data_IF_906349073861
#
_entry.id   IF_906349073861
#
_cell.length_a   1.000
_cell.length_b   1.000
_cell.length_c   1.000
_cell.angle_alpha   90.00
_cell.angle_beta   90.00
_cell.angle_gamma   90.00
#
_symmetry.space_group_name_H-M   'P 1'
#
loop_
_entity.id
_entity.type
_entity.pdbx_description
1 polymer ?
#
# COMPACT_ATOMS: atom_id res chain seq x y z
N UNK A 1 12.11 -6.89 12.83
CA UNK A 1 13.05 -8.13 12.36
C UNK A 1 14.34 -7.47 12.99
N UNK A 2 15.16 -8.12 13.63
CA UNK A 2 16.47 -7.42 13.78
C UNK A 2 17.78 -8.64 14.01
N UNK A 3 18.29 -7.88 12.66
CA UNK A 3 19.77 -8.63 12.53
C UNK A 3 21.29 -8.27 13.69
N UNK A 4 21.70 -9.25 13.97
CA UNK A 4 23.08 -8.92 14.08
C UNK A 4 23.61 -8.75 12.84
N UNK A 5 25.03 -7.81 12.88
CA UNK A 5 25.89 -7.72 11.76
C UNK A 5 26.17 -8.94 11.48
N UNK A 6 26.50 -9.61 10.41
CA UNK A 6 27.07 -10.89 9.88
C UNK A 6 26.53 -12.30 10.43
N UNK A 7 25.19 -12.27 10.83
CA UNK A 7 24.38 -13.47 11.35
C UNK A 7 23.07 -13.14 10.45
N UNK A 8 22.77 -14.60 10.22
CA UNK A 8 21.63 -14.68 9.03
C UNK A 8 20.38 -15.38 10.07
N UNK A 9 20.65 -14.96 11.48
CA UNK A 9 19.73 -15.23 12.54
C UNK A 9 18.97 -13.99 12.83
N UNK A 10 17.79 -13.87 13.08
CA UNK A 10 17.23 -12.61 13.55
C UNK A 10 15.56 -12.81 14.94
N UNK A 11 15.68 -11.96 15.64
CA UNK A 11 14.92 -11.85 16.13
C UNK A 11 13.48 -10.85 15.63
N UNK A 12 12.48 -11.75 15.97
CA UNK A 12 11.15 -11.16 15.40
C UNK A 12 10.19 -10.63 16.56
N UNK A 13 9.77 -9.22 16.62
CA UNK A 13 9.10 -8.30 17.71
C UNK A 13 8.07 -7.55 17.19
N UNK A 14 7.04 -7.27 17.67
CA UNK A 14 5.47 -7.47 17.34
C UNK A 14 5.37 -6.12 18.28
N UNK A 15 4.68 -4.80 18.38
CA UNK A 15 4.35 -4.14 18.49
C UNK A 15 2.94 -3.68 17.99
N UNK A 16 1.99 -3.05 18.94
CA UNK A 16 0.43 -2.19 18.89
C UNK A 16 0.99 -1.29 18.77
N UNK A 17 0.79 -0.62 18.09
CA UNK A 17 0.71 1.40 17.74
C UNK A 17 -0.61 1.66 17.85
N UNK A 18 -1.14 2.53 18.61
CA UNK A 18 -2.67 3.29 18.11
C UNK A 18 -2.46 4.03 16.90
N UNK A 19 -1.63 4.65 16.66
CA UNK A 19 -1.69 5.60 15.20
C UNK A 19 -0.44 5.77 14.30
N UNK A 20 -0.17 5.75 13.42
CA UNK A 20 1.24 5.76 12.93
C UNK A 20 0.95 7.44 12.72
N UNK A 21 0.48 8.18 12.90
CA UNK A 21 0.91 9.89 12.87
C UNK A 21 1.49 10.35 14.13
N UNK A 22 1.19 9.59 15.30
CA UNK A 22 2.09 10.26 16.30
C UNK A 22 3.49 9.22 16.87
N UNK A 23 4.20 9.98 17.50
CA UNK A 23 5.71 9.38 17.63
C UNK A 23 5.48 7.97 18.80
N UNK A 24 5.92 6.68 18.51
CA UNK A 24 5.12 5.68 19.53
C UNK A 24 6.73 5.28 19.75
N UNK A 25 6.98 5.16 21.53
CA UNK A 25 7.84 4.55 22.12
C UNK A 25 8.50 3.03 22.23
N UNK A 26 9.49 2.56 21.02
CA UNK A 26 8.79 1.13 21.26
C UNK A 26 10.84 0.55 21.72
N UNK A 27 10.58 -0.86 22.84
CA UNK A 27 11.73 -0.80 23.34
C UNK A 27 12.19 -2.11 22.80
N UNK A 28 13.46 -2.24 22.53
CA UNK A 28 14.44 -3.29 21.68
C UNK A 28 15.64 -3.50 22.58
N UNK A 29 15.52 -4.68 22.96
CA UNK A 29 16.71 -5.10 23.71
C UNK A 29 17.79 -5.22 22.61
N UNK A 30 19.18 -4.80 22.88
CA UNK A 30 20.20 -4.48 22.08
C UNK A 30 21.19 -5.32 23.23
N UNK A 31 22.28 -6.16 22.46
CA UNK A 31 23.50 -6.20 23.44
C UNK A 31 24.54 -5.37 23.44
N UNK A 32 25.15 -4.93 24.41
CA UNK A 32 26.35 -3.36 24.01
C UNK A 32 27.41 -4.38 23.28
N UNK A 33 28.38 -3.37 22.49
CA UNK A 33 29.42 -3.86 21.46
C UNK A 33 28.83 -4.18 19.93
N UNK A 34 27.96 -4.70 20.07
CA UNK A 34 27.59 -4.99 18.79
C UNK A 34 26.55 -4.25 17.92
N UNK A 35 27.01 -4.36 16.59
CA UNK A 35 26.12 -3.47 15.63
C UNK A 35 24.81 -4.78 15.13
N UNK A 36 23.64 -3.89 14.63
CA UNK A 36 22.69 -4.32 14.53
C UNK A 36 21.95 -3.47 12.98
N UNK A 37 21.14 -4.55 12.00
CA UNK A 37 20.41 -4.28 11.34
C UNK A 37 19.43 -4.06 11.72
N UNK A 38 17.95 -2.92 11.40
CA UNK A 38 16.66 -3.13 11.85
C UNK A 38 15.62 -2.75 10.91
N UNK A 39 14.85 -3.65 10.85
CA UNK A 39 13.82 -3.76 9.68
C UNK A 39 12.21 -3.33 10.40
N UNK A 40 11.91 -2.37 10.10
CA UNK A 40 10.26 -2.02 10.52
C UNK A 40 9.49 -2.20 9.30
N UNK A 41 8.42 -2.90 9.96
CA UNK A 41 7.54 -2.93 8.90
C UNK A 41 5.72 -2.68 9.75
N UNK A 42 5.23 -1.39 9.35
CA UNK A 42 4.22 -1.38 9.96
C UNK A 42 2.86 -1.82 9.16
N UNK A 43 1.44 -1.65 9.68
CA UNK A 43 0.66 -1.94 8.99
C UNK A 43 -0.90 -2.11 9.75
N UNK A 44 -2.21 -2.16 9.11
CA UNK A 44 -3.04 -2.58 9.61
C UNK A 44 -3.17 -3.83 10.37
N UNK A 45 -3.35 -4.31 11.48
CA UNK A 45 -3.09 -5.43 11.98
C UNK A 45 -5.17 -6.45 11.76
N UNK A 46 -5.26 -7.49 11.92
CA UNK A 46 -6.63 -7.91 12.05
C UNK A 46 -6.31 -9.02 11.17
N UNK A 47 -7.02 -9.89 11.42
CA UNK A 47 -7.54 -11.32 10.55
C UNK A 47 -7.76 -11.21 9.09
N UNK A 48 -7.60 -10.14 8.60
CA UNK A 48 -7.81 -9.82 6.71
C UNK A 48 -6.58 -9.07 6.60
N UNK A 49 -5.43 -9.18 6.75
CA UNK A 49 -3.75 -8.50 6.65
C UNK A 49 -3.71 -8.94 5.42
N UNK A 50 -3.64 -8.04 4.27
CA UNK A 50 -3.46 -8.47 2.81
C UNK A 50 -1.79 -8.90 3.16
N UNK A 51 -1.17 -8.85 3.85
CA UNK A 51 0.30 -8.87 4.14
C UNK A 51 1.00 -9.91 4.26
N UNK A 52 1.96 -10.52 3.95
CA UNK A 52 1.94 -11.95 4.27
C UNK A 52 3.75 -11.29 4.35
N UNK A 53 4.20 -11.83 5.66
CA UNK A 53 6.22 -11.20 5.91
C UNK A 53 7.02 -12.01 5.74
N UNK A 54 7.83 -12.31 5.20
CA UNK A 54 8.74 -13.29 5.38
C UNK A 54 10.40 -13.32 5.49
N UNK A 55 11.13 -13.35 5.95
CA UNK A 55 12.87 -12.99 5.92
C UNK A 55 13.01 -11.68 5.57
N UNK A 56 12.37 -10.64 6.29
CA UNK A 56 12.66 -9.60 5.70
C UNK A 56 14.45 -8.79 5.42
N UNK A 57 15.28 -9.01 6.38
CA UNK A 57 16.63 -9.08 6.10
C UNK A 57 17.34 -9.59 5.33
N UNK A 58 16.98 -10.44 4.65
CA UNK A 58 18.08 -11.73 3.82
C UNK A 58 17.72 -11.90 2.16
N UNK A 59 16.84 -12.53 2.38
CA UNK A 59 16.12 -12.98 0.80
C UNK A 59 14.86 -12.80 0.58
N UNK A 60 14.08 -12.51 1.96
CA UNK A 60 12.36 -12.61 1.92
C UNK A 60 12.48 -10.77 1.76
N UNK A 61 10.62 -10.85 2.11
CA UNK A 61 10.09 -9.59 1.56
C UNK A 61 9.12 -9.57 2.47
N UNK A 62 8.36 -8.57 1.90
CA UNK A 62 6.63 -8.58 2.43
C UNK A 62 5.63 -8.56 0.75
N UNK A 63 4.99 -9.71 1.31
CA UNK A 63 4.00 -9.97 -0.31
C UNK A 63 2.53 -9.34 0.40
N UNK A 64 1.61 -8.87 -0.84
CA UNK A 64 0.50 -8.36 -0.42
C UNK A 64 -0.10 -9.15 -1.68
N UNK A 65 -1.36 -9.68 -0.73
CA UNK A 65 -2.47 -10.59 -1.51
C UNK A 65 -3.07 -9.48 -1.38
N UNK A 66 -3.68 -8.78 -3.18
CA UNK A 66 -4.44 -8.26 -3.59
C UNK A 66 -6.08 -8.93 -3.37
N UNK A 67 -7.03 -7.75 -2.82
CA UNK A 67 -8.42 -8.87 -2.93
C UNK A 67 -8.62 -9.09 -4.40
N UNK A 68 -9.45 -9.72 -4.45
CA UNK A 68 -10.12 -10.64 -5.71
C UNK A 68 -11.68 -10.98 -5.40
N UNK A 69 -12.42 -9.79 -5.03
CA UNK A 69 -13.72 -9.83 -4.66
C UNK A 69 -14.12 -8.31 -4.87
N UNK A 70 -15.19 -8.21 -5.46
CA UNK A 70 -16.05 -6.76 -5.70
C UNK A 70 -15.76 -6.29 -3.50
N UNK A 71 -15.52 -4.87 -4.22
CA UNK A 71 -15.45 -4.30 -2.68
C UNK A 71 -16.60 -2.88 -2.58
N UNK A 72 -16.39 -2.65 -1.81
CA UNK A 72 -17.23 -1.02 -1.53
C UNK A 72 -16.23 0.10 -2.15
N UNK A 73 -16.44 1.53 -2.47
CA UNK A 73 -15.73 2.41 -2.90
C UNK A 73 -14.75 2.55 -1.45
N UNK A 74 -13.55 3.13 -1.63
CA UNK A 74 -12.73 3.09 -0.85
C UNK A 74 -12.50 1.88 -0.01
N UNK A 75 -12.48 0.67 -0.41
CA UNK A 75 -12.56 -0.10 0.72
C UNK A 75 -10.79 -0.42 0.45
N UNK A 76 -10.00 -0.49 0.50
CA UNK A 76 -8.70 -0.36 0.34
C UNK A 76 -7.56 0.55 1.27
N UNK A 77 -8.43 1.06 1.88
CA UNK A 77 -7.37 2.04 2.71
C UNK A 77 -6.43 0.94 3.67
N UNK A 78 -7.12 -0.04 3.96
CA UNK A 78 -6.22 -1.23 5.09
C UNK A 78 -5.24 -1.58 4.28
N UNK A 79 -4.69 -1.37 3.08
CA UNK A 79 -3.86 -1.68 2.28
C UNK A 79 -2.15 -0.79 2.80
N UNK A 80 -2.67 0.37 3.15
CA UNK A 80 -1.71 1.65 3.97
C UNK A 80 -0.52 0.90 4.36
N UNK A 81 0.42 0.79 4.45
CA UNK A 81 1.65 0.42 5.17
C UNK A 81 3.11 0.85 4.80
N UNK A 82 3.76 0.99 6.08
CA UNK A 82 5.23 1.87 6.49
C UNK A 82 6.22 1.06 6.65
N UNK A 83 7.44 1.25 6.06
CA UNK A 83 8.63 0.70 6.50
C UNK A 83 9.58 1.49 6.87
N UNK A 84 10.61 1.16 7.35
CA UNK A 84 12.11 1.52 7.64
C UNK A 84 13.09 1.17 7.75
N UNK A 85 14.46 1.04 7.49
CA UNK A 85 15.21 -0.18 7.27
C UNK A 85 16.30 1.34 8.25
N UNK A 86 17.15 0.64 9.55
CA UNK A 86 18.28 1.13 10.08
C UNK A 86 19.22 0.70 10.76
N UNK A 87 20.78 0.75 10.48
CA UNK A 87 21.55 0.11 11.08
C UNK A 87 21.64 1.20 12.28
N UNK A 88 21.85 0.08 13.75
CA UNK A 88 22.07 0.23 15.09
C UNK A 88 23.23 0.57 15.69
N UNK A 89 24.11 1.63 15.49
CA UNK A 89 25.25 1.18 16.62
C UNK A 89 25.32 1.93 18.10
N UNK A 90 25.37 1.32 18.61
CA UNK A 90 25.38 1.53 20.40
C UNK A 90 26.59 1.95 21.37
N UNK A 91 27.19 2.27 20.04
CA UNK A 91 28.63 3.26 20.80
C UNK A 91 27.94 4.85 20.78
N UNK A 92 27.03 5.16 20.14
CA UNK A 92 26.60 6.45 19.81
C UNK A 92 25.72 7.29 20.90
N UNK A 93 24.83 6.16 21.20
CA UNK A 93 23.24 6.39 22.23
C UNK A 93 22.40 5.00 22.18
N UNK A 94 21.55 5.38 23.07
CA UNK A 94 20.35 4.76 23.32
C UNK A 94 19.11 4.54 22.72
N UNK A 95 19.25 5.93 22.15
CA UNK A 95 17.53 6.17 21.68
C UNK A 95 17.86 6.64 20.11
N UNK A 96 17.03 6.16 19.05
CA UNK A 96 16.74 6.89 17.87
C UNK A 96 15.51 6.94 17.13
N UNK A 97 15.17 8.35 16.38
CA UNK A 97 14.17 8.46 15.76
C UNK A 97 14.24 7.72 14.67
N UNK A 98 13.34 7.07 14.19
CA UNK A 98 12.45 6.08 13.38
C UNK A 98 11.84 6.28 12.17
N UNK A 99 11.96 7.21 11.07
CA UNK A 99 10.87 7.82 10.11
C UNK A 99 10.65 6.65 9.06
N UNK A 100 8.94 6.08 8.91
CA UNK A 100 8.58 5.73 8.67
C UNK A 100 7.85 5.77 7.18
N UNK A 101 8.28 5.30 6.17
CA UNK A 101 7.96 5.94 4.77
C UNK A 101 7.03 4.90 4.13
N UNK A 102 6.25 5.31 3.05
CA UNK A 102 4.94 4.41 2.36
C UNK A 102 5.76 3.55 1.01
N UNK A 103 5.85 2.28 0.99
CA UNK A 103 6.84 1.88 -0.75
C UNK A 103 5.58 1.85 -1.35
N UNK A 104 4.51 3.06 -1.19
CA UNK A 104 3.46 2.80 -2.06
C UNK A 104 3.35 4.06 -2.74
N UNK A 105 2.97 4.15 -3.85
CA UNK A 105 2.25 4.80 -4.06
C UNK A 105 0.62 4.61 -4.10
N UNK A 106 -0.40 5.48 -3.66
CA UNK A 106 -1.80 6.10 -3.54
C UNK A 106 -2.17 5.81 -5.50
N UNK A 107 -3.03 5.34 -5.55
CA UNK A 107 -3.64 5.73 -6.82
C UNK A 107 -5.64 5.77 -6.15
N UNK A 108 -6.27 6.70 -6.55
CA UNK A 108 -7.46 6.77 -6.58
C UNK A 108 -7.82 7.31 -7.65
N UNK A 109 -9.25 6.50 -8.03
CA UNK A 109 -10.04 6.97 -9.60
C UNK A 109 -11.18 7.34 -8.64
N UNK A 110 -11.46 8.39 -9.51
CA UNK A 110 -12.29 9.98 -9.31
C UNK A 110 -12.88 10.34 -10.36
N UNK A 111 -14.23 10.84 -10.06
CA UNK A 111 -15.10 10.86 -11.21
C UNK A 111 -15.93 12.35 -10.57
N UNK A 112 -16.16 13.01 -11.55
CA UNK A 112 -17.67 14.06 -11.50
C UNK A 112 -18.71 13.54 -10.88
N UNK A 113 -19.59 14.07 -9.65
CA UNK A 113 -20.40 13.09 -8.98
C UNK A 113 -21.93 13.35 -9.61
N UNK A 114 -22.12 14.49 -10.58
CA UNK A 114 -23.44 14.75 -11.00
C UNK A 114 -23.34 13.79 -12.69
N UNK A 115 -22.06 13.68 -13.29
CA UNK A 115 -22.43 13.24 -13.88
C UNK A 115 -22.43 11.38 -13.98
N UNK A 116 -22.14 10.74 -12.68
CA UNK A 116 -22.07 9.01 -12.08
C UNK A 116 -23.40 9.33 -12.07
N UNK A 117 -23.99 10.22 -11.10
CA UNK A 117 -25.59 9.89 -10.87
C UNK A 117 -26.74 10.39 -11.68
N UNK A 118 -26.08 10.79 -12.90
CA UNK A 118 -26.90 10.96 -14.03
C UNK A 118 -26.40 10.14 -14.90
N UNK A 119 -25.95 9.21 -15.25
CA UNK A 119 -25.53 8.18 -15.68
C UNK A 119 -26.10 6.71 -14.64
N UNK A 120 -26.11 6.66 -14.03
CA UNK A 120 -26.58 5.67 -12.89
C UNK A 120 -25.41 5.04 -12.82
N UNK A 121 -24.26 5.41 -12.58
CA UNK A 121 -23.19 3.94 -12.29
C UNK A 121 -23.39 3.39 -11.48
N UNK A 122 -22.54 2.44 -11.05
CA UNK A 122 -22.87 1.14 -10.17
C UNK A 122 -21.57 0.97 -9.71
N UNK A 123 -20.87 0.54 -10.67
CA UNK A 123 -19.35 -0.43 -10.62
C UNK A 123 -18.15 0.11 -11.33
N UNK A 124 -17.24 0.17 -10.91
CA UNK A 124 -15.67 0.45 -11.91
C UNK A 124 -14.76 -1.12 -11.33
N UNK A 125 -14.55 -0.85 -12.66
CA UNK A 125 -13.33 -1.88 -12.54
C UNK A 125 -12.16 -0.96 -12.96
N UNK A 126 -11.19 -1.49 -12.12
CA UNK A 126 -9.31 -1.02 -12.77
C UNK A 126 -8.62 -1.88 -12.81
N UNK A 127 -8.05 -2.19 -13.90
CA UNK A 127 -7.14 -2.98 -14.16
C UNK A 127 -5.67 -2.25 -13.92
N UNK A 128 -4.84 -3.01 -13.64
CA UNK A 128 -3.58 -2.56 -13.80
C UNK A 128 -2.45 -3.60 -13.26
N UNK A 129 -1.27 -3.58 -14.00
CA UNK A 129 -0.50 -4.51 -14.00
C UNK A 129 0.13 -4.31 -11.94
N UNK A 130 0.38 -4.76 -11.38
CA UNK A 130 0.95 -4.80 -10.23
C UNK A 130 2.12 -5.85 -9.70
N UNK A 131 2.72 -4.94 -9.08
CA UNK A 131 4.15 -6.23 -8.51
C UNK A 131 3.71 -6.66 -7.05
N UNK A 132 3.75 -7.83 -6.43
CA UNK A 132 3.13 -8.30 -5.47
C UNK A 132 4.55 -8.25 -4.16
N UNK A 133 5.58 -8.11 -4.08
CA UNK A 133 6.36 -8.31 -3.41
C UNK A 133 7.25 -7.07 -3.15
N UNK A 134 7.82 -6.62 -2.38
CA UNK A 134 8.94 -5.64 -1.79
C UNK A 134 9.44 -6.06 -0.97
N UNK A 135 11.32 -5.99 -1.07
CA UNK A 135 12.22 -6.27 -0.79
C UNK A 135 12.15 -5.37 0.50
N UNK A 136 12.97 -5.63 2.03
CA UNK A 136 12.68 -4.38 2.72
C UNK A 136 14.30 -4.06 2.34
N UNK A 137 15.34 -5.04 2.30
CA UNK A 137 16.68 -5.45 2.29
C UNK A 137 17.23 -4.11 0.91
N UNK A 138 16.67 -4.56 0.13
CA UNK A 138 16.95 -4.12 -1.17
C UNK A 138 16.26 -2.66 -1.31
N UNK A 139 15.07 -2.32 -0.50
CA UNK A 139 14.16 -1.35 -0.47
C UNK A 139 13.77 -0.96 -1.82
N UNK A 140 13.57 -1.98 -2.89
CA UNK A 140 12.69 -2.20 -3.62
C UNK A 140 11.84 -3.30 -4.18
N UNK A 141 10.88 -2.99 -5.27
CA UNK A 141 9.88 -3.98 -6.06
C UNK A 141 10.72 -5.16 -6.22
N UNK A 142 10.74 -6.64 -6.10
CA UNK A 142 11.05 -7.83 -6.61
C UNK A 142 9.75 -8.79 -6.90
N UNK A 143 10.37 -9.55 -7.73
CA UNK A 143 9.24 -11.11 -8.54
C UNK A 143 9.05 -10.13 -9.64
N UNK A 144 8.02 -10.91 -10.05
CA UNK A 144 7.09 -10.74 -11.33
C UNK A 144 5.45 -9.79 -10.83
N UNK A 145 5.63 -9.11 -12.58
CA UNK A 145 4.49 -8.47 -12.36
C UNK A 145 3.29 -8.96 -13.00
N UNK A 146 2.10 -8.62 -12.13
CA UNK A 146 1.04 -9.47 -13.01
C UNK A 146 -0.09 -8.68 -13.26
N UNK A 147 -1.12 -9.06 -13.51
CA UNK A 147 -2.29 -7.87 -14.21
C UNK A 147 -3.44 -8.14 -12.69
N UNK A 148 -3.81 -7.49 -12.32
CA UNK A 148 -4.87 -7.02 -11.28
C UNK A 148 -5.93 -6.29 -11.70
N UNK A 149 -7.09 -6.99 -11.55
CA UNK A 149 -8.37 -5.95 -11.69
C UNK A 149 -8.84 -5.85 -9.83
N UNK A 150 -9.36 -5.02 -9.50
CA UNK A 150 -9.58 -4.15 -8.63
C UNK A 150 -11.38 -3.45 -9.04
N UNK A 151 -12.43 -4.57 -8.49
CA UNK A 151 -13.70 -4.21 -8.68
C UNK A 151 -14.00 -3.33 -7.35
N UNK A 152 -14.72 -1.79 -7.73
CA UNK A 152 -15.29 -1.29 -6.96
C UNK A 152 -17.30 -1.14 -7.47
N UNK A 153 -17.92 -1.43 -6.16
CA UNK A 153 -19.23 -1.25 -6.36
C UNK A 153 -20.06 -0.02 -4.99
N UNK A 154 -21.04 0.54 -5.47
CA UNK A 154 -21.61 0.77 -4.82
C UNK A 154 -23.14 0.63 -4.42
N UNK A 155 -23.05 0.28 -3.12
CA UNK A 155 -24.73 -0.32 -2.73
C UNK A 155 -25.44 0.53 -2.64
N UNK A 156 -24.92 2.31 -2.65
CA UNK A 156 -25.65 3.24 -1.83
C UNK A 156 -25.61 4.68 -2.72
N UNK A 157 -25.42 4.52 -4.05
CA UNK A 157 -25.37 5.72 -4.88
C UNK A 157 -24.07 6.38 -4.47
N UNK A 158 -23.22 6.25 -4.69
CA UNK A 158 -21.76 7.41 -5.09
C UNK A 158 -21.85 8.46 -3.96
N UNK A 159 -22.12 8.21 -2.66
CA UNK A 159 -22.39 8.36 -2.01
C UNK A 159 -21.03 8.99 -0.53
N UNK A 160 -19.93 9.23 -1.27
CA UNK A 160 -18.92 9.24 -0.43
C UNK A 160 -18.74 10.79 0.10
N UNK A 161 -18.43 10.85 1.33
CA UNK A 161 -18.33 12.15 1.79
C UNK A 161 -16.82 13.05 1.62
N UNK A 162 -16.33 12.08 1.25
CA UNK A 162 -14.85 12.98 0.91
C UNK A 162 -14.84 13.51 -0.65
N UNK A 163 -15.13 14.85 -1.03
CA UNK A 163 -15.42 15.35 -2.65
C UNK A 163 -13.67 16.29 -2.41
N UNK A 164 -13.38 16.26 -3.87
CA UNK A 164 -12.08 16.66 -4.48
C UNK A 164 -12.65 17.87 -5.36
N UNK A 165 -12.93 19.25 -5.31
CA UNK A 165 -12.69 19.48 -5.86
C UNK A 165 -14.29 19.54 -6.97
N UNK A 166 -15.10 18.84 -6.49
CA UNK A 166 -16.78 18.83 -6.68
C UNK A 166 -16.67 16.94 -7.82
N UNK A 167 -15.34 16.09 -7.50
CA UNK A 167 -15.58 15.02 -7.59
C UNK A 167 -15.37 14.17 -6.71
N UNK A 168 -16.15 12.50 -6.80
CA UNK A 168 -16.08 11.89 -5.71
C UNK A 168 -14.67 10.53 -5.81
N UNK A 169 -14.44 10.44 -4.81
CA UNK A 169 -13.70 8.70 -4.80
C UNK A 169 -14.55 7.70 -5.59
N UNK A 170 -14.25 7.17 -6.55
CA UNK A 170 -14.35 5.17 -6.70
C UNK A 170 -13.95 4.79 -6.17
N UNK A 171 -12.58 4.85 -6.18
CA UNK A 171 -11.90 3.66 -5.75
C UNK A 171 -10.88 4.12 -5.55
N UNK A 172 -9.86 3.74 -4.34
CA UNK A 172 -8.51 3.79 -3.53
C UNK A 172 -7.49 2.36 -3.91
N UNK A 173 -6.74 2.76 -4.05
CA UNK A 173 -5.45 1.25 -4.06
C UNK A 173 -3.92 1.85 -4.02
N UNK A 174 -3.01 0.99 -3.28
CA UNK A 174 -2.05 1.32 -2.95
C UNK A 174 -0.95 -0.05 -3.31
N UNK A 175 -0.30 0.60 -4.37
CA UNK A 175 0.57 0.32 -5.14
C UNK A 175 1.87 0.25 -4.92
N UNK A 176 2.81 -0.86 -5.31
CA UNK A 176 4.05 -0.96 -4.53
C UNK A 176 4.55 -0.67 -6.47
N UNK A 177 6.20 0.54 -5.91
CA UNK A 177 6.48 0.77 -7.73
C UNK A 177 7.55 0.17 -8.16
N UNK A 178 7.04 -0.49 -8.88
CA UNK A 178 7.95 -0.99 -9.77
C UNK A 178 8.67 -0.43 -10.91
N UNK A 179 8.30 0.85 -11.16
CA UNK A 179 8.49 1.61 -12.31
C UNK A 179 7.88 2.81 -11.53
N UNK A 180 8.48 4.18 -12.67
CA UNK A 180 7.37 5.43 -12.47
C UNK A 180 6.22 5.46 -13.23
N UNK A 181 6.16 4.65 -14.10
CA UNK A 181 4.46 4.80 -14.46
C UNK A 181 3.69 2.83 -14.78
N UNK A 182 2.88 3.15 -14.93
CA UNK A 182 2.18 1.32 -15.08
C UNK A 182 1.17 1.98 -16.18
N UNK A 183 1.13 0.71 -16.66
CA UNK A 183 -0.67 0.96 -17.36
C UNK A 183 -1.10 0.59 -16.89
N UNK A 184 -2.61 0.95 -17.13
CA UNK A 184 -3.88 0.41 -16.64
C UNK A 184 -5.02 0.77 -17.70
N UNK A 185 -6.24 0.27 -17.50
CA UNK A 185 -7.19 0.16 -18.16
C UNK A 185 -8.59 0.47 -16.87
N UNK A 186 -9.89 1.05 -17.07
CA UNK A 186 -10.61 1.61 -16.17
C UNK A 186 -12.41 1.25 -17.18
N UNK A 187 -13.28 0.53 -16.31
CA UNK A 187 -14.04 0.50 -16.89
C UNK A 187 -15.50 0.97 -15.86
N UNK A 188 -16.09 1.90 -16.44
CA UNK A 188 -17.43 2.15 -16.01
C UNK A 188 -18.41 1.47 -16.55
N UNK A 189 -19.82 1.41 -15.23
CA UNK A 189 -20.64 0.32 -15.79
C UNK A 189 -22.17 0.76 -15.05
N UNK A 190 -23.29 0.70 -15.46
CA UNK A 190 -24.82 0.51 -15.60
C UNK A 190 -25.06 -0.09 -15.41
N UNK A 191 -26.51 -0.87 -14.55
CA UNK A 191 -26.94 -1.76 -14.62
C UNK A 191 -26.15 -3.08 -15.12
N UNK A 192 -24.80 -3.48 -15.29
CA UNK A 192 -24.49 -4.69 -15.90
C UNK A 192 -23.69 -4.08 -17.27
N UNK A 193 -24.42 -2.88 -17.32
CA UNK A 193 -23.56 -2.60 -19.31
C UNK A 193 -22.33 -1.40 -19.17
N UNK A 194 -21.74 -1.50 -19.79
CA UNK A 194 -19.95 -0.55 -20.03
C UNK A 194 -21.07 0.90 -20.30
N UNK A 195 -20.72 1.83 -19.59
CA UNK A 195 -21.22 3.62 -19.65
C UNK A 195 -19.62 3.64 -20.55
N UNK A 196 -18.20 3.91 -19.95
CA UNK A 196 -17.55 4.11 -20.54
C UNK A 196 -16.56 3.28 -20.47
N UNK A 197 -15.05 3.35 -20.89
CA UNK A 197 -13.95 2.58 -20.76
C UNK A 197 -12.44 3.44 -21.19
N UNK A 198 -11.88 3.28 -21.22
CA UNK A 198 -10.67 4.04 -21.40
C UNK A 198 -9.28 3.10 -20.97
N UNK A 199 -8.44 3.10 -22.15
CA UNK A 199 -7.22 2.07 -22.51
C UNK A 199 -5.83 2.23 -22.61
N UNK A 200 -5.34 1.46 -21.88
CA UNK A 200 -3.62 2.29 -22.20
C UNK A 200 -3.17 3.64 -21.45
N UNK A 201 -4.09 3.53 -20.55
CA UNK A 201 -3.88 4.87 -19.58
C UNK A 201 -2.81 4.92 -18.43
N UNK A 202 -1.40 5.97 -19.21
CA UNK A 202 -0.21 6.30 -18.53
C UNK A 202 -0.57 6.64 -16.80
N UNK A 203 0.15 5.76 -15.64
CA UNK A 203 -0.47 6.12 -14.88
C UNK A 203 0.74 6.40 -13.61
N UNK A 204 1.09 7.24 -13.27
CA UNK A 204 2.29 8.29 -13.08
C UNK A 204 2.57 7.48 -11.25
N UNK A 205 3.41 6.71 -11.13
CA UNK A 205 3.99 6.03 -10.05
C UNK A 205 4.67 6.52 -9.26
N UNK A 206 4.76 7.29 -7.50
CA UNK A 206 5.98 7.85 -7.19
C UNK A 206 5.88 7.36 -5.89
N UNK A 207 6.53 7.08 -5.27
CA UNK A 207 6.39 5.87 -3.98
C UNK A 207 6.10 7.46 -2.73
N UNK A 208 5.61 7.02 -1.90
CA UNK A 208 4.77 8.18 -0.62
C UNK A 208 4.09 9.33 -1.47
N UNK A 209 3.79 8.92 -2.69
CA UNK A 209 2.59 9.93 -3.32
C UNK A 209 1.47 9.45 -3.63
N UNK A 210 -0.03 10.66 -3.93
CA UNK A 210 -0.83 10.41 -4.66
C UNK A 210 -0.96 10.58 -6.14
N UNK A 211 -1.54 9.43 -6.79
CA UNK A 211 -1.95 9.94 -8.41
C UNK A 211 -3.45 9.78 -8.56
N UNK A 212 -4.19 11.23 -8.90
CA UNK A 212 -5.64 10.97 -8.77
C UNK A 212 -6.08 11.02 -10.32
N UNK A 213 -6.67 9.55 -10.89
CA UNK A 213 -7.13 9.44 -12.13
C UNK A 213 -8.43 10.02 -12.31
N UNK A 214 -8.46 10.85 -13.12
CA UNK A 214 -10.07 11.50 -13.36
C UNK A 214 -10.78 11.48 -15.07
#
# INVERSE_FOLDING_TARGET
>A
HVYEEGSDQFEEKTYDIESCQVKEEVKIPFFYGKKYKVYFWAYKSGNDSPYTVSNIGLKGGVSVNYPDRELGFNALESLDAFYAVSDVDLSNGRTMDINLTRPFAQVNLVADKEELLKAQASKVEFTITVAKTFNLASQKVEGTTEEQTFTFTSADNFQSTEEIDGNVYLGTTYLFVPSSKVIGKVKLYAGGNVLKSAENIEIPLVGNKRTNLV
#
